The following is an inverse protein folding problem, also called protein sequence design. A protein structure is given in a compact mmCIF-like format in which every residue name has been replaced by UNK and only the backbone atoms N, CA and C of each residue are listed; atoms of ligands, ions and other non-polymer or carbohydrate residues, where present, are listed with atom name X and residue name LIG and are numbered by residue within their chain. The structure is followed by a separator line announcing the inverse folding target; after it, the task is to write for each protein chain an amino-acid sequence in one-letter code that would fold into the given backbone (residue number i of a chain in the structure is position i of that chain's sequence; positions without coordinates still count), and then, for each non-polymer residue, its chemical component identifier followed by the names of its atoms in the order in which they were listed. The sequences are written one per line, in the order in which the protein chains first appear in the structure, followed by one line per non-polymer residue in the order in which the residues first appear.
data_IF_807727286254
#
_entry.id   IF_807727286254
#
_cell.length_a   1.000
_cell.length_b   1.000
_cell.length_c   1.000
_cell.angle_alpha   90.00
_cell.angle_beta   90.00
_cell.angle_gamma   90.00
#
_symmetry.space_group_name_H-M   'P 1'
#
loop_
_entity.id
_entity.type
_entity.pdbx_description
1 polymer ?
#
# COMPACT_ATOMS: atom_id res chain seq x y z
N UNK A 1 -69.31 23.09 -20.79
CA UNK A 1 -68.18 24.25 -21.15
C UNK A 1 -67.04 24.01 -19.92
N UNK A 2 -66.22 23.44 -20.07
CA UNK A 2 -65.26 22.78 -21.16
C UNK A 2 -64.16 22.06 -20.94
N UNK A 3 -63.96 21.16 -21.96
CA UNK A 3 -63.03 19.37 -21.55
C UNK A 3 -61.62 20.37 -21.67
N UNK A 4 -61.19 19.74 -20.81
CA UNK A 4 -59.39 19.81 -21.19
C UNK A 4 -58.80 18.43 -20.86
N UNK A 5 -58.26 18.14 -22.19
CA UNK A 5 -57.01 16.51 -22.63
C UNK A 5 -56.11 17.29 -21.64
N UNK A 6 -55.66 15.63 -21.88
CA UNK A 6 -54.19 15.89 -21.20
C UNK A 6 -52.75 16.11 -22.50
N UNK A 7 -52.24 17.02 -22.57
CA UNK A 7 -50.90 17.11 -23.20
C UNK A 7 -50.13 16.11 -23.04
N UNK A 8 -49.45 15.27 -23.78
CA UNK A 8 -48.10 14.71 -23.98
C UNK A 8 -46.97 16.14 -24.58
N UNK A 9 -45.70 15.51 -23.56
CA UNK A 9 -44.62 16.25 -24.43
C UNK A 9 -43.80 15.27 -24.94
N UNK A 10 -43.73 14.65 -26.41
CA UNK A 10 -42.75 14.68 -26.93
C UNK A 10 -41.65 15.12 -27.68
N UNK A 11 -40.01 15.01 -26.96
CA UNK A 11 -39.45 15.60 -28.08
C UNK A 11 -38.06 15.20 -27.64
N UNK A 12 -37.26 14.11 -28.52
CA UNK A 12 -35.93 14.70 -28.54
C UNK A 12 -34.85 13.86 -28.01
N UNK A 13 -34.40 12.76 -27.72
CA UNK A 13 -33.05 12.29 -27.64
C UNK A 13 -32.43 13.15 -29.02
N UNK A 14 -31.36 13.91 -28.99
CA UNK A 14 -30.32 14.08 -29.45
C UNK A 14 -28.95 13.19 -29.09
N UNK A 15 -28.92 12.35 -30.11
CA UNK A 15 -27.11 11.82 -30.50
C UNK A 15 -26.68 12.47 -30.29
N UNK A 16 -25.71 13.07 -30.27
CA UNK A 16 -24.61 13.86 -30.60
C UNK A 16 -23.29 12.62 -30.58
N UNK A 17 -22.02 12.40 -31.78
CA UNK A 17 -21.35 11.87 -32.43
C UNK A 17 -20.50 11.56 -31.47
N UNK A 18 -19.70 10.20 -31.21
CA UNK A 18 -18.56 9.93 -30.14
C UNK A 18 -16.89 10.75 -31.42
N UNK A 19 -16.22 10.75 -30.88
CA UNK A 19 -15.00 10.76 -31.70
C UNK A 19 -14.22 9.84 -31.91
N UNK A 20 -13.88 9.37 -33.07
CA UNK A 20 -12.83 8.24 -33.54
C UNK A 20 -11.64 8.81 -33.00
N UNK A 21 -10.64 7.82 -32.43
CA UNK A 21 -9.76 8.15 -32.03
C UNK A 21 -9.02 6.75 -32.67
N UNK A 22 -8.26 6.66 -33.81
CA UNK A 22 -7.49 5.83 -34.69
C UNK A 22 -6.24 5.37 -33.50
N UNK A 23 -5.99 4.18 -33.73
CA UNK A 23 -4.47 3.86 -33.22
C UNK A 23 -3.42 3.55 -34.07
N UNK A 24 -2.89 4.87 -33.74
CA UNK A 24 -1.19 4.43 -34.58
C UNK A 24 -0.28 5.84 -33.36
N UNK A 25 0.08 5.06 -32.56
CA UNK A 25 1.43 5.83 -32.36
C UNK A 25 1.85 5.77 -30.62
N UNK A 26 2.48 3.96 -30.35
CA UNK A 26 3.34 3.94 -30.33
C UNK A 26 4.77 4.85 -29.87
N UNK A 27 4.86 4.92 -28.54
CA UNK A 27 6.44 4.68 -27.78
C UNK A 27 7.16 6.38 -27.98
N UNK A 28 6.99 7.61 -27.40
CA UNK A 28 8.15 8.45 -27.23
C UNK A 28 7.84 8.80 -25.51
N UNK A 29 9.09 8.20 -25.17
CA UNK A 29 8.92 7.97 -23.52
C UNK A 29 10.06 9.80 -23.50
N UNK A 30 9.11 10.58 -23.17
CA UNK A 30 9.86 11.81 -22.56
C UNK A 30 10.78 11.83 -20.66
N UNK A 31 12.32 11.22 -20.96
CA UNK A 31 12.69 12.08 -20.04
C UNK A 31 12.51 13.55 -19.58
N UNK A 32 12.88 13.33 -18.13
CA UNK A 32 12.23 14.53 -17.55
C UNK A 32 14.23 15.15 -17.02
N UNK A 33 14.53 16.21 -17.60
CA UNK A 33 15.83 17.18 -16.88
C UNK A 33 15.93 17.42 -15.83
N UNK A 34 17.10 16.28 -15.82
CA UNK A 34 18.02 15.98 -14.14
C UNK A 34 18.28 17.88 -13.36
N UNK A 35 17.76 17.79 -11.93
CA UNK A 35 18.05 18.91 -11.46
C UNK A 35 19.65 19.09 -10.63
N UNK A 36 20.42 19.69 -10.66
CA UNK A 36 21.68 19.67 -10.06
C UNK A 36 21.73 19.60 -8.63
N UNK A 37 22.93 19.25 -8.39
CA UNK A 37 22.98 19.08 -7.02
C UNK A 37 23.46 20.20 -5.64
N UNK A 38 22.97 20.24 -4.43
CA UNK A 38 23.29 21.28 -3.93
C UNK A 38 24.18 21.54 -3.42
N UNK A 39 24.72 22.43 -3.21
CA UNK A 39 26.32 23.37 -2.49
C UNK A 39 26.45 22.79 -1.21
N UNK A 40 27.22 22.12 -0.70
CA UNK A 40 27.63 22.37 0.63
C UNK A 40 27.79 23.72 1.36
N UNK A 41 27.21 24.57 2.34
CA UNK A 41 27.51 25.71 3.25
C UNK A 41 29.29 24.98 3.89
N UNK A 42 30.28 25.63 3.66
CA UNK A 42 31.34 25.87 4.53
C UNK A 42 31.33 26.40 5.61
N UNK A 43 31.46 25.50 6.97
CA UNK A 43 31.91 26.09 7.58
C UNK A 43 32.64 27.24 8.41
N UNK A 44 31.88 28.59 8.38
CA UNK A 44 33.38 29.20 8.97
C UNK A 44 33.59 29.22 10.33
N UNK A 45 34.58 28.49 10.99
CA UNK A 45 35.15 28.57 12.35
C UNK A 45 35.33 29.92 13.10
N UNK A 46 34.93 29.98 14.37
CA UNK A 46 34.76 31.10 14.98
C UNK A 46 36.40 31.31 15.42
N UNK A 47 37.08 32.22 15.61
CA UNK A 47 38.11 33.24 15.70
C UNK A 47 38.38 32.76 17.34
N UNK A 48 39.43 32.71 18.05
CA UNK A 48 39.08 31.86 19.77
C UNK A 48 39.81 33.66 19.99
N UNK A 49 39.62 34.37 20.45
CA UNK A 49 40.35 35.63 21.33
C UNK A 49 41.79 35.37 22.42
N UNK A 50 42.70 35.52 21.64
CA UNK A 50 44.11 35.76 22.51
C UNK A 50 44.19 36.77 23.73
N UNK A 51 44.27 35.48 24.94
CA UNK A 51 45.02 36.18 26.14
C UNK A 51 46.49 36.75 25.65
N UNK A 52 46.94 37.63 26.47
CA UNK A 52 48.10 37.32 27.20
C UNK A 52 48.50 37.22 28.61
N UNK A 53 49.37 36.69 28.87
CA UNK A 53 50.48 36.57 29.97
C UNK A 53 51.42 37.64 29.70
N UNK A 54 51.97 38.05 30.49
CA UNK A 54 52.34 38.46 32.40
C UNK A 54 53.36 38.81 32.10
N UNK A 55 53.53 39.65 33.71
CA UNK A 55 54.52 39.95 34.50
C UNK A 55 54.14 41.06 35.81
N UNK A 56 54.69 40.12 36.75
CA UNK A 56 55.23 40.94 38.07
C UNK A 56 56.11 41.69 38.46
N UNK A 57 56.79 42.31 39.26
CA UNK A 57 56.40 42.79 40.28
C UNK A 57 57.20 43.81 40.49
N UNK A 58 56.97 44.70 41.87
CA UNK A 58 57.56 44.94 43.06
C UNK A 58 57.14 46.09 43.95
N UNK A 59 57.56 45.78 44.84
CA UNK A 59 57.46 46.94 46.37
C UNK A 59 56.70 47.40 47.08
N UNK A 60 56.04 47.20 48.25
CA UNK A 60 55.87 47.34 49.42
C UNK A 60 56.91 48.60 49.89
N UNK A 61 56.96 49.58 51.42
CA UNK A 61 55.83 48.84 52.39
C UNK A 61 55.21 50.74 53.29
N UNK A 62 54.42 50.26 54.34
CA UNK A 62 54.18 50.88 55.84
C UNK A 62 53.05 52.34 55.91
N UNK A 63 52.29 51.85 56.50
CA UNK A 63 51.96 52.25 58.38
C UNK A 63 50.97 51.55 58.60
N UNK A 64 50.77 50.87 59.75
CA UNK A 64 50.99 50.85 61.10
C UNK A 64 49.67 51.62 61.56
N UNK A 65 48.53 51.02 62.80
CA UNK A 65 47.87 51.47 63.91
C UNK A 65 46.97 50.32 64.33
N UNK A 66 47.17 49.36 64.83
CA UNK A 66 47.03 49.28 66.34
C UNK A 66 46.12 50.05 66.76
N UNK A 67 44.65 49.32 67.53
CA UNK A 67 45.03 48.20 68.80
C UNK A 67 43.40 47.80 69.29
N UNK A 68 43.02 46.56 69.47
CA UNK A 68 42.72 45.70 70.85
C UNK A 68 42.06 44.72 70.33
N UNK A 69 42.24 43.59 70.58
CA UNK A 69 42.62 42.48 71.40
C UNK A 69 41.16 42.40 72.89
N UNK A 70 40.19 41.02 72.64
CA UNK A 70 40.21 40.40 73.45
C UNK A 70 40.12 38.80 73.23
N UNK A 71 40.68 38.09 73.57
CA UNK A 71 41.23 36.45 73.77
C UNK A 71 39.99 35.31 74.71
N UNK A 72 39.60 34.47 74.56
CA UNK A 72 39.38 33.53 74.59
C UNK A 72 38.17 32.67 75.09
N UNK A 73 38.62 30.88 75.37
CA UNK A 73 39.01 29.90 74.84
C UNK A 73 37.97 28.74 74.84
N UNK A 74 38.13 27.87 74.05
CA UNK A 74 37.46 26.60 73.09
C UNK A 74 36.91 25.24 74.02
N UNK A 75 35.74 24.96 74.14
CA UNK A 75 35.49 24.30 74.48
C UNK A 75 34.52 22.80 73.89
N UNK A 76 35.57 21.74 73.21
CA UNK A 76 34.97 20.48 73.14
C UNK A 76 33.09 19.49 72.92
N UNK A 77 33.67 18.90 71.14
CA UNK A 77 32.89 18.32 71.63
C UNK A 77 30.98 17.88 71.67
N UNK A 78 30.43 18.37 70.16
CA UNK A 78 29.27 17.31 70.05
C UNK A 78 28.79 17.14 68.94
N UNK A 79 28.93 15.51 68.64
CA UNK A 79 29.16 14.64 67.26
C UNK A 79 27.69 15.45 66.38
N UNK A 80 27.85 15.77 65.15
CA UNK A 80 27.03 15.78 64.27
C UNK A 80 27.01 14.98 63.18
N UNK A 81 26.46 13.74 63.17
CA UNK A 81 26.13 13.08 61.83
C UNK A 81 26.63 13.40 60.82
N UNK A 82 26.31 12.55 60.09
CA UNK A 82 26.42 12.61 58.43
C UNK A 82 25.29 13.19 57.94
N UNK A 83 25.10 14.50 57.41
CA UNK A 83 23.89 14.56 56.24
C UNK A 83 23.97 13.40 55.16
N UNK A 84 22.59 12.54 54.89
CA UNK A 84 22.67 12.28 53.63
C UNK A 84 22.11 13.55 52.83
N UNK A 85 23.04 13.36 51.22
CA UNK A 85 22.54 13.59 50.04
C UNK A 85 21.40 13.34 50.13
N UNK A 86 20.17 14.29 50.02
CA UNK A 86 18.89 13.84 49.36
C UNK A 86 18.49 14.36 48.20
N UNK A 87 18.99 13.00 46.86
CA UNK A 87 18.33 14.17 45.74
C UNK A 87 16.40 14.19 45.76
N UNK A 88 16.26 15.22 45.04
CA UNK A 88 15.09 15.68 44.75
C UNK A 88 14.28 14.52 44.36
N UNK A 89 13.46 13.80 45.10
CA UNK A 89 12.61 12.97 44.58
C UNK A 89 11.69 13.64 43.70
N UNK A 90 11.92 13.16 42.17
CA UNK A 90 10.51 13.21 41.12
C UNK A 90 9.41 13.02 42.08
N UNK A 91 8.32 14.36 42.29
CA UNK A 91 7.02 14.13 42.49
C UNK A 91 6.50 14.09 40.98
N UNK A 92 6.52 12.88 40.68
CA UNK A 92 5.42 12.55 39.39
C UNK A 92 4.46 11.40 40.79
N UNK A 93 3.36 11.78 41.14
CA UNK A 93 2.53 10.91 41.24
C UNK A 93 2.44 9.52 40.62
N UNK A 94 2.85 7.94 40.61
CA UNK A 94 2.07 7.43 40.02
C UNK A 94 0.58 6.80 39.96
N UNK A 95 0.14 7.66 38.76
CA UNK A 95 -1.35 7.56 38.56
C UNK A 95 -2.00 6.03 38.27
N UNK A 96 -1.78 5.12 39.30
CA UNK A 96 -2.00 3.82 39.03
C UNK A 96 -3.58 3.81 39.90
N UNK A 97 -4.42 4.21 39.42
CA UNK A 97 -5.88 3.57 39.72
C UNK A 97 -6.77 4.52 38.44
N UNK A 98 -7.97 3.65 37.57
CA UNK A 98 -8.54 4.00 36.85
C UNK A 98 -7.76 4.27 35.65
N UNK A 99 -7.17 3.73 35.34
CA UNK A 99 -6.84 3.15 33.82
C UNK A 99 -6.62 1.90 33.82
N UNK A 100 -6.89 1.27 34.27
CA UNK A 100 -6.98 -0.40 33.93
C UNK A 100 -7.83 -1.01 32.67
N UNK A 101 -8.29 -0.06 31.64
CA UNK A 101 -9.01 -0.06 30.67
C UNK A 101 -8.06 0.01 29.46
N UNK A 102 -7.90 -0.98 28.09
CA UNK A 102 -7.31 -0.20 27.14
C UNK A 102 -5.66 -0.71 27.03
N UNK A 103 -5.27 -0.96 27.65
CA UNK A 103 -3.80 -1.67 27.78
C UNK A 103 -3.71 -3.40 27.06
N UNK A 104 -4.54 -3.46 26.07
CA UNK A 104 -4.15 -4.93 25.30
C UNK A 104 -2.71 -5.17 24.89
N UNK A 105 -2.31 -6.22 25.51
CA UNK A 105 -1.38 -6.99 24.37
C UNK A 105 -1.70 -7.92 23.16
N UNK A 106 -0.94 -7.66 22.42
CA UNK A 106 -1.60 -8.46 21.25
C UNK A 106 -2.08 -9.64 21.06
N UNK A 107 -3.46 -9.79 20.96
CA UNK A 107 -4.08 -11.00 20.37
C UNK A 107 -4.49 -10.18 18.92
N UNK A 108 -3.53 -11.18 17.82
CA UNK A 108 -3.43 -11.18 16.95
C UNK A 108 -4.97 -10.70 15.95
N UNK A 109 -5.94 -9.67 16.36
CA UNK A 109 -7.05 -9.67 15.51
C UNK A 109 -6.89 -8.75 14.18
N UNK A 110 -7.17 -9.37 12.77
CA UNK A 110 -6.79 -8.59 11.40
C UNK A 110 -7.83 -7.29 11.84
N UNK A 111 -6.54 -6.15 11.54
CA UNK A 111 -7.04 -4.79 12.00
C UNK A 111 -8.05 -4.88 10.32
N UNK A 112 -9.47 -3.91 10.41
CA UNK A 112 -10.27 -3.71 10.04
C UNK A 112 -10.78 -2.57 9.30
N UNK A 113 -11.09 -1.87 8.13
CA UNK A 113 -11.48 -0.56 8.00
C UNK A 113 -12.26 0.09 8.92
N UNK A 114 -13.56 -1.12 9.68
CA UNK A 114 -14.02 0.24 10.53
C UNK A 114 -12.71 0.17 11.66
N UNK A 115 -11.70 -0.21 11.56
CA UNK A 115 -10.96 -0.08 13.29
C UNK A 115 -9.97 1.40 12.68
N UNK A 116 -9.65 1.59 11.86
CA UNK A 116 -8.84 2.40 11.06
C UNK A 116 -10.06 3.85 10.89
N UNK A 117 -10.96 3.26 10.70
CA UNK A 117 -11.84 5.12 10.98
C UNK A 117 -11.98 5.33 12.45
N UNK A 118 -12.47 4.36 13.10
CA UNK A 118 -12.35 4.45 14.56
C UNK A 118 -11.32 5.30 15.08
N UNK A 119 -9.80 5.05 14.66
CA UNK A 119 -8.70 5.53 15.18
C UNK A 119 -8.55 7.18 14.41
N UNK A 120 -9.28 7.30 13.67
CA UNK A 120 -9.33 8.87 12.76
C UNK A 120 -10.13 9.70 13.92
N UNK A 121 -11.55 9.01 14.22
CA UNK A 121 -12.33 9.89 14.58
C UNK A 121 -11.73 10.29 16.16
N UNK A 122 -11.16 9.06 16.35
CA UNK A 122 -10.19 9.65 17.76
C UNK A 122 -9.28 10.14 18.16
N UNK A 123 -8.43 10.07 16.62
CA UNK A 123 -7.12 11.42 16.67
C UNK A 123 -8.08 12.80 16.43
N UNK A 124 -9.12 13.04 15.57
CA UNK A 124 -10.05 14.00 15.88
C UNK A 124 -10.21 14.72 16.71
N UNK A 125 -10.77 13.87 17.21
CA UNK A 125 -11.14 14.60 19.17
C UNK A 125 -10.18 14.61 19.93
N UNK A 126 -9.07 14.10 19.82
CA UNK A 126 -7.82 14.72 20.14
C UNK A 126 -7.44 15.79 19.90
N UNK A 127 -7.17 16.34 18.63
CA UNK A 127 -7.18 17.69 18.08
C UNK A 127 -8.15 18.61 18.33
N UNK A 128 -9.30 18.38 18.20
CA UNK A 128 -10.84 19.22 19.09
C UNK A 128 -10.04 19.46 20.01
N UNK A 129 -9.16 18.94 21.02
CA UNK A 129 -9.26 18.89 22.67
C UNK A 129 -8.00 19.73 23.07
N UNK A 130 -7.19 19.85 22.11
CA UNK A 130 -5.59 20.39 21.96
C UNK A 130 -6.11 21.53 21.57
N UNK A 131 -7.28 21.91 19.95
CA UNK A 131 -7.56 23.13 19.51
C UNK A 131 -8.44 23.90 21.02
N UNK A 132 -9.36 22.82 21.67
CA UNK A 132 -9.72 23.77 22.93
C UNK A 132 -8.91 24.83 23.76
N UNK A 133 -7.88 23.85 24.18
CA UNK A 133 -6.57 24.42 25.11
C UNK A 133 -5.54 24.88 24.76
N UNK A 134 -5.94 25.46 23.42
CA UNK A 134 -4.97 26.74 22.70
C UNK A 134 -5.89 28.09 22.72
N UNK A 135 -7.72 28.19 22.43
CA UNK A 135 -8.50 28.97 22.51
C UNK A 135 -8.41 29.32 23.89
N UNK A 136 -7.78 28.53 25.19
CA UNK A 136 -8.19 28.52 26.03
C UNK A 136 -7.06 30.04 26.73
N UNK A 137 -5.92 29.41 26.58
CA UNK A 137 -4.72 29.97 26.41
C UNK A 137 -4.31 31.64 25.58
N UNK A 138 -5.28 31.06 24.63
CA UNK A 138 -5.21 32.63 23.40
C UNK A 138 -6.22 33.81 24.20
N UNK A 139 -7.20 33.27 25.12
CA UNK A 139 -7.92 33.98 25.73
C UNK A 139 -7.61 34.54 26.78
N UNK A 140 -6.11 34.36 27.32
CA UNK A 140 -5.51 34.86 28.81
C UNK A 140 -4.52 35.84 27.80
N UNK A 141 -4.33 37.22 28.38
CA UNK A 141 -3.27 38.31 28.01
C UNK A 141 -1.94 37.96 28.18
N UNK A 142 -1.55 37.36 27.06
CA UNK A 142 -0.19 37.37 25.87
C UNK A 142 0.91 36.09 26.93
N UNK A 143 -0.31 34.98 27.34
CA UNK A 143 0.53 33.56 27.87
C UNK A 143 0.36 32.88 27.27
N UNK A 144 1.21 32.13 25.69
CA UNK A 144 0.84 31.38 25.26
C UNK A 144 1.42 29.73 25.60
N UNK A 145 2.29 29.01 25.07
CA UNK A 145 2.80 27.42 25.67
C UNK A 145 4.04 27.56 26.75
N UNK A 146 4.71 28.48 26.32
CA UNK A 146 6.52 28.60 26.80
C UNK A 146 6.78 29.98 27.65
N UNK A 147 5.45 30.72 27.92
CA UNK A 147 6.07 32.07 28.06
C UNK A 147 6.05 31.93 29.53
N UNK A 148 6.82 33.18 30.32
CA UNK A 148 7.06 32.79 32.03
C UNK A 148 5.75 33.13 32.21
N UNK A 149 5.03 32.50 33.47
CA UNK A 149 4.17 32.70 34.27
C UNK A 149 4.26 33.92 35.53
N UNK A 150 5.53 34.37 35.78
CA UNK A 150 5.84 35.46 36.52
C UNK A 150 6.52 36.73 36.17
N UNK A 151 5.98 37.94 36.73
CA UNK A 151 6.70 39.18 36.24
C UNK A 151 8.01 39.30 36.61
N UNK A 152 8.35 40.13 36.27
CA UNK A 152 9.64 40.88 36.29
C UNK A 152 10.38 40.71 37.63
N UNK A 153 9.25 40.76 38.57
CA UNK A 153 10.22 40.87 40.10
C UNK A 153 10.29 39.28 40.51
N UNK A 154 9.82 37.98 39.91
CA UNK A 154 9.58 36.96 40.24
C UNK A 154 8.38 36.74 40.86
N UNK A 155 7.27 37.53 40.99
CA UNK A 155 6.18 37.28 42.04
C UNK A 155 4.85 36.50 40.92
N UNK A 156 4.08 36.06 41.11
CA UNK A 156 3.01 35.21 39.85
C UNK A 156 2.34 36.30 39.38
N UNK A 157 1.95 36.32 38.34
CA UNK A 157 1.28 37.45 37.86
C UNK A 157 -0.07 37.67 37.95
N UNK A 158 -0.91 38.66 38.64
CA UNK A 158 -1.97 38.74 38.89
C UNK A 158 -2.79 39.33 37.27
N UNK A 159 -2.80 39.12 36.63
CA UNK A 159 -3.51 39.84 35.22
C UNK A 159 -3.38 38.30 34.68
N UNK A 160 -3.38 37.04 35.22
CA UNK A 160 -3.53 36.34 34.30
C UNK A 160 -4.22 34.86 35.14
N UNK A 161 -5.24 33.90 35.06
CA UNK A 161 -5.18 32.71 35.84
C UNK A 161 -4.31 31.95 35.34
N UNK A 162 -3.24 31.58 36.44
CA UNK A 162 -1.98 30.87 36.91
C UNK A 162 -2.52 29.37 36.57
N UNK A 163 -3.66 28.87 37.27
CA UNK A 163 -4.06 28.01 37.43
C UNK A 163 -4.92 27.06 36.17
N UNK A 164 -5.51 28.21 35.63
CA UNK A 164 -6.00 27.75 34.24
C UNK A 164 -4.87 27.76 33.39
N UNK A 165 -4.13 28.27 33.21
CA UNK A 165 -3.15 28.34 31.97
C UNK A 165 -1.54 27.13 32.26
N UNK A 166 -1.53 26.96 33.21
CA UNK A 166 -0.90 25.92 34.17
C UNK A 166 -1.74 24.22 33.61
N UNK A 167 -2.91 24.22 33.68
CA UNK A 167 -3.81 23.29 33.77
C UNK A 167 -3.75 22.57 31.96
N UNK A 168 -4.36 24.02 31.34
CA UNK A 168 -3.92 23.80 29.70
C UNK A 168 -2.62 23.20 29.44
N UNK A 169 -1.73 24.50 29.76
CA UNK A 169 -0.74 23.68 29.04
C UNK A 169 0.08 22.29 29.45
N UNK A 170 -0.46 21.73 30.82
CA UNK A 170 -0.27 20.45 30.64
C UNK A 170 -0.86 19.67 29.91
N UNK A 171 -2.40 19.98 30.10
CA UNK A 171 -3.33 18.95 28.93
C UNK A 171 -3.00 18.84 27.47
N UNK A 172 -2.34 20.12 27.43
CA UNK A 172 -1.88 19.61 25.68
C UNK A 172 -0.88 19.17 25.88
N UNK A 173 0.35 19.26 26.68
CA UNK A 173 1.89 18.54 26.73
C UNK A 173 1.41 16.86 26.13
N UNK A 174 0.21 16.29 27.23
CA UNK A 174 -0.33 15.23 27.39
C UNK A 174 -0.94 14.70 25.81
N UNK A 175 -1.89 15.96 25.97
CA UNK A 175 -2.64 15.49 24.39
C UNK A 175 -1.70 15.38 23.08
N UNK A 176 -0.45 16.37 23.07
CA UNK A 176 -0.39 16.04 21.42
C UNK A 176 1.26 14.56 21.87
N UNK A 177 1.27 14.13 22.68
CA UNK A 177 1.54 13.11 22.89
C UNK A 177 0.99 11.63 22.91
N UNK A 178 -0.30 11.76 23.07
CA UNK A 178 -1.08 10.85 22.82
C UNK A 178 -1.67 10.65 21.49
N UNK A 179 -1.74 12.57 20.62
CA UNK A 179 -2.02 12.54 19.37
C UNK A 179 -0.87 11.72 18.67
N UNK A 180 0.10 11.66 18.99
CA UNK A 180 1.72 11.38 18.29
C UNK A 180 1.66 10.02 18.31
N UNK A 181 0.92 9.45 19.56
CA UNK A 181 1.30 8.00 19.58
C UNK A 181 -0.38 7.16 18.60
N UNK A 182 -1.09 7.84 18.82
CA UNK A 182 -2.15 7.32 17.94
C UNK A 182 -2.09 7.54 16.06
N UNK A 183 -1.14 9.02 15.98
CA UNK A 183 -0.72 8.71 14.73
C UNK A 183 0.19 7.58 14.07
N UNK A 184 0.75 7.07 14.99
CA UNK A 184 1.59 5.72 14.61
C UNK A 184 0.85 4.57 14.75
N UNK A 185 -0.70 4.47 15.39
CA UNK A 185 -1.13 3.28 15.43
C UNK A 185 -2.07 3.49 13.94
N UNK A 186 -2.23 4.83 13.59
CA UNK A 186 -2.98 4.73 12.24
C UNK A 186 -2.45 4.52 11.06
N UNK A 187 -0.75 5.06 10.89
CA UNK A 187 -0.12 4.48 10.50
C UNK A 187 0.28 2.89 9.99
N UNK A 188 0.41 2.62 10.78
CA UNK A 188 0.96 0.85 11.38
C UNK A 188 -0.70 -0.04 10.46
N UNK A 189 -1.70 0.76 11.45
CA UNK A 189 -3.12 0.21 10.88
C UNK A 189 -3.26 0.13 9.02
N UNK A 190 -2.87 1.17 8.11
CA UNK A 190 -3.28 1.06 7.25
C UNK A 190 -2.14 0.32 6.48
N UNK A 191 -0.90 0.35 6.76
CA UNK A 191 0.10 -0.28 6.64
C UNK A 191 -0.25 -1.99 6.29
N UNK A 192 -0.99 -2.55 7.35
CA UNK A 192 -1.51 -4.26 7.68
C UNK A 192 -2.66 -4.20 6.53
N UNK A 193 -3.38 -3.16 6.52
CA UNK A 193 -4.41 -3.71 5.40
C UNK A 193 -4.07 -3.68 4.08
N UNK A 194 -2.96 -2.60 3.94
CA UNK A 194 -2.63 -2.60 2.22
C UNK A 194 -1.84 -3.85 2.18
N UNK A 195 -1.26 -4.39 3.12
CA UNK A 195 0.05 -5.29 2.67
C UNK A 195 -1.14 -6.79 2.77
N UNK A 196 -2.21 -7.12 3.32
CA UNK A 196 -3.06 -8.02 3.20
C UNK A 196 -3.62 -8.20 1.94
N UNK A 197 -4.19 -6.66 1.57
CA UNK A 197 -4.70 -6.72 0.27
C UNK A 197 -3.95 -7.11 -0.94
N UNK A 198 -2.39 -6.49 -0.72
CA UNK A 198 -1.91 -7.09 -1.80
C UNK A 198 -1.41 -8.10 -1.89
N UNK A 199 -1.06 -9.46 -0.26
CA UNK A 199 -0.99 -11.15 -0.46
C UNK A 199 -2.62 -11.42 -0.96
N UNK A 200 -3.44 -11.03 -0.96
CA UNK A 200 -4.78 -11.60 -1.52
C UNK A 200 -4.84 -11.47 -2.89
N UNK A 201 -3.91 -9.91 -3.20
CA UNK A 201 -4.59 -10.20 -4.77
C UNK A 201 -3.19 -10.99 -5.76
N UNK A 202 -2.02 -10.95 -4.73
CA UNK A 202 -1.09 -12.34 -5.25
C UNK A 202 -1.58 -13.47 -5.44
N UNK A 203 -2.06 -13.94 -4.44
CA UNK A 203 -2.78 -15.32 -4.38
C UNK A 203 -3.57 -15.50 -5.36
N UNK A 204 -4.93 -14.65 -5.66
CA UNK A 204 -5.76 -14.41 -6.38
C UNK A 204 -5.39 -14.58 -7.73
N UNK A 205 -3.99 -13.64 -8.48
CA UNK A 205 -3.48 -13.94 -9.22
C UNK A 205 -2.81 -15.28 -9.54
N UNK A 206 -2.03 -16.29 -8.34
CA UNK A 206 -1.45 -17.12 -8.81
C UNK A 206 -2.47 -17.88 -9.04
N UNK A 207 -3.82 -18.19 -8.55
CA UNK A 207 -4.77 -18.71 -8.75
C UNK A 207 -5.22 -18.80 -9.80
N UNK A 208 -5.53 -17.49 -10.33
CA UNK A 208 -5.80 -17.48 -11.92
C UNK A 208 -4.83 -17.86 -13.05
N UNK A 209 -3.54 -17.29 -12.65
CA UNK A 209 -2.45 -18.02 -13.50
C UNK A 209 -2.59 -20.03 -13.69
N UNK A 210 -2.57 -20.48 -12.30
CA UNK A 210 -2.51 -22.02 -12.30
C UNK A 210 -3.68 -22.32 -12.58
N UNK A 211 -4.92 -21.95 -13.05
CA UNK A 211 -6.52 -22.39 -13.76
C UNK A 211 -5.84 -22.22 -14.85
N UNK A 212 -5.70 -21.34 -15.36
CA UNK A 212 -5.29 -20.82 -16.76
C UNK A 212 -4.32 -22.09 -17.47
N UNK A 213 -2.97 -22.40 -17.15
CA UNK A 213 -2.13 -23.10 -17.42
C UNK A 213 -2.87 -24.80 -16.93
N UNK A 214 -4.03 -25.22 -16.12
CA UNK A 214 -4.88 -26.34 -15.84
C UNK A 214 -5.78 -26.42 -17.26
N UNK A 215 -6.40 -25.49 -17.45
CA UNK A 215 -7.14 -25.28 -18.84
C UNK A 215 -6.67 -25.88 -20.05
N UNK A 216 -5.19 -25.22 -20.48
CA UNK A 216 -4.51 -25.68 -21.67
C UNK A 216 -3.79 -26.77 -21.45
N UNK A 217 -3.83 -27.55 -20.11
CA UNK A 217 -3.60 -29.11 -20.09
C UNK A 217 -4.73 -30.10 -20.42
N UNK A 218 -5.87 -29.21 -20.27
CA UNK A 218 -6.89 -29.99 -20.25
C UNK A 218 -7.57 -30.25 -21.76
N UNK A 219 -6.45 -30.11 -22.98
CA UNK A 219 -6.63 -30.49 -24.72
C UNK A 219 -6.56 -31.77 -24.89
N UNK A 220 -7.72 -32.60 -25.51
CA UNK A 220 -7.52 -34.10 -25.30
C UNK A 220 -7.03 -34.66 -26.26
N UNK A 221 -6.16 -35.81 -25.89
CA UNK A 221 -4.50 -35.87 -27.29
C UNK A 221 -5.20 -36.56 -28.63
N UNK A 222 -4.49 -35.55 -29.29
CA UNK A 222 -4.59 -35.65 -30.64
C UNK A 222 -3.60 -37.33 -31.18
N UNK A 223 -4.37 -37.95 -31.78
CA UNK A 223 -3.95 -39.51 -32.63
C UNK A 223 -3.60 -39.17 -33.81
N UNK A 224 -3.49 -38.38 -34.68
CA UNK A 224 -3.05 -37.91 -35.93
C UNK A 224 -3.14 -36.80 -36.45
N UNK A 225 -2.51 -36.16 -37.41
CA UNK A 225 -2.25 -35.37 -37.93
C UNK A 225 -2.36 -35.30 -39.74
N UNK A 226 -2.88 -34.36 -39.96
CA UNK A 226 -3.08 -33.38 -41.36
C UNK A 226 -2.21 -32.77 -41.93
N UNK A 227 -1.23 -33.83 -42.48
CA UNK A 227 -0.11 -33.63 -43.60
C UNK A 227 -0.33 -32.69 -44.56
N UNK A 228 -1.19 -32.96 -45.62
CA UNK A 228 -1.46 -32.12 -46.65
C UNK A 228 -2.92 -32.16 -47.31
N UNK A 229 -3.46 -31.29 -47.49
CA UNK A 229 -5.04 -31.23 -48.03
C UNK A 229 -4.55 -30.90 -49.28
N UNK A 230 -5.48 -31.35 -50.22
CA UNK A 230 -5.45 -30.94 -52.12
C UNK A 230 -6.27 -29.88 -52.11
N UNK A 231 -6.19 -28.51 -52.99
CA UNK A 231 -6.92 -28.07 -53.42
C UNK A 231 -8.63 -28.85 -54.03
N UNK A 232 -9.67 -27.84 -53.41
CA UNK A 232 -10.75 -28.21 -54.50
C UNK A 232 -11.24 -30.28 -53.94
N UNK A 233 -10.81 -30.12 -53.04
CA UNK A 233 -10.92 -31.99 -52.49
C UNK A 233 -12.14 -31.77 -51.43
N UNK A 234 -12.88 -32.87 -51.20
CA UNK A 234 -13.91 -32.87 -50.26
C UNK A 234 -13.45 -32.18 -48.20
N UNK A 235 -12.09 -32.70 -48.25
CA UNK A 235 -11.64 -32.09 -47.12
C UNK A 235 -11.15 -30.46 -46.88
N UNK A 236 -10.88 -29.56 -47.95
CA UNK A 236 -10.43 -28.70 -48.54
C UNK A 236 -11.75 -27.64 -48.19
N UNK A 237 -12.54 -28.35 -48.70
CA UNK A 237 -14.24 -27.39 -49.02
C UNK A 237 -15.16 -27.46 -47.44
N UNK A 238 -14.73 -29.02 -46.75
CA UNK A 238 -15.00 -28.89 -45.81
C UNK A 238 -13.75 -28.26 -44.77
N UNK A 239 -13.09 -27.64 -44.69
CA UNK A 239 -12.14 -26.12 -43.91
C UNK A 239 -11.10 -27.35 -43.07
N UNK A 240 -10.86 -28.04 -43.72
CA UNK A 240 -9.65 -28.72 -42.81
C UNK A 240 -8.24 -28.15 -43.54
N UNK A 241 -7.31 -28.07 -42.82
CA UNK A 241 -6.04 -27.68 -43.28
C UNK A 241 -4.93 -28.43 -42.84
N UNK A 242 -4.12 -28.28 -43.57
CA UNK A 242 -2.42 -28.31 -43.33
C UNK A 242 -2.26 -28.42 -41.88
N UNK A 243 -1.76 -29.18 -41.18
CA UNK A 243 -1.21 -29.18 -39.77
C UNK A 243 -2.05 -29.42 -38.94
N UNK A 244 -3.38 -29.42 -39.05
CA UNK A 244 -5.02 -29.90 -38.26
C UNK A 244 -3.88 -30.87 -37.75
N UNK A 245 -4.30 -31.16 -35.89
CA UNK A 245 -4.33 -32.18 -35.14
C UNK A 245 -5.56 -32.80 -34.37
N UNK A 246 -5.73 -33.90 -35.27
CA UNK A 246 -7.17 -34.86 -35.17
C UNK A 246 -7.06 -35.49 -33.91
N UNK A 247 -8.63 -34.88 -33.04
CA UNK A 247 -8.77 -35.30 -31.77
C UNK A 247 -9.89 -36.73 -32.17
N UNK A 248 -10.78 -36.24 -32.48
CA UNK A 248 -12.05 -37.20 -33.08
C UNK A 248 -12.28 -36.90 -34.38
N UNK A 249 -12.65 -38.58 -35.44
CA UNK A 249 -12.85 -38.56 -36.59
C UNK A 249 -14.22 -39.42 -36.32
N UNK A 250 -15.30 -38.63 -36.81
CA UNK A 250 -16.79 -39.27 -36.76
C UNK A 250 -16.90 -40.44 -35.34
N UNK A 251 -16.66 -41.62 -35.27
CA UNK A 251 -17.11 -42.72 -34.20
C UNK A 251 -15.66 -43.43 -34.14
N UNK A 252 -14.18 -42.77 -34.54
CA UNK A 252 -12.68 -42.82 -34.18
C UNK A 252 -12.59 -42.07 -33.15
N UNK A 253 -11.94 -42.21 -31.70
CA UNK A 253 -11.68 -41.40 -30.51
C UNK A 253 -10.47 -42.10 -30.52
N UNK A 254 -9.17 -41.06 -29.95
CA UNK A 254 -7.99 -41.83 -28.96
C UNK A 254 -8.10 -43.28 -28.32
N UNK A 255 -9.46 -43.89 -27.94
CA UNK A 255 -9.22 -44.83 -27.18
C UNK A 255 -9.47 -46.20 -28.32
N UNK A 256 -10.07 -45.59 -29.50
CA UNK A 256 -10.36 -46.33 -30.61
C UNK A 256 -9.42 -46.73 -32.04
N UNK A 257 -8.59 -45.83 -31.74
CA UNK A 257 -7.69 -45.63 -32.53
C UNK A 257 -6.51 -46.56 -32.75
N UNK A 258 -6.79 -47.68 -33.41
CA UNK A 258 -5.46 -48.86 -33.72
C UNK A 258 -4.56 -48.17 -35.00
N UNK A 259 -5.32 -48.29 -36.08
CA UNK A 259 -4.08 -48.16 -37.15
C UNK A 259 -5.38 -47.12 -38.20
N UNK A 260 -4.86 -45.97 -38.88
CA UNK A 260 -5.64 -44.85 -40.05
C UNK A 260 -6.19 -45.92 -40.90
N UNK A 261 -6.52 -47.35 -41.09
CA UNK A 261 -8.10 -48.10 -41.81
C UNK A 261 -8.72 -48.20 -40.92
N UNK A 262 -9.09 -47.26 -39.97
CA UNK A 262 -10.09 -47.58 -38.85
C UNK A 262 -11.07 -46.29 -39.30
N UNK A 263 -9.78 -45.18 -39.63
CA UNK A 263 -10.73 -43.59 -40.64
C UNK A 263 -11.09 -44.33 -41.75
N UNK A 264 -9.78 -44.83 -42.77
CA UNK A 264 -10.65 -45.39 -44.15
C UNK A 264 -11.82 -46.10 -44.23
N UNK A 265 -12.31 -47.12 -42.90
CA UNK A 265 -13.62 -47.87 -43.11
C UNK A 265 -14.95 -46.86 -42.69
N UNK A 266 -14.06 -45.69 -42.11
CA UNK A 266 -15.39 -45.15 -41.30
C UNK A 266 -15.97 -44.05 -42.53
N UNK A 267 -14.86 -43.55 -43.30
CA UNK A 267 -14.80 -42.60 -44.58
C UNK A 267 -16.04 -43.41 -45.84
N UNK A 268 -15.41 -44.98 -45.98
CA UNK A 268 -16.18 -45.64 -46.68
C UNK A 268 -17.77 -45.95 -46.40
N UNK A 269 -17.84 -46.27 -45.03
CA UNK A 269 -19.40 -46.35 -44.84
C UNK A 269 -20.24 -45.00 -44.80
N UNK A 270 -19.54 -44.00 -44.94
CA UNK A 270 -20.76 -43.02 -44.86
C UNK A 270 -20.04 -41.95 -46.13
N UNK A 271 -19.93 -42.57 -47.25
CA UNK A 271 -20.09 -41.94 -48.50
C UNK A 271 -21.11 -40.94 -48.72
N UNK A 272 -21.40 -39.95 -48.72
CA UNK A 272 -22.62 -38.95 -49.13
C UNK A 272 -22.68 -38.50 -47.88
N UNK A 273 -22.45 -38.99 -46.44
CA UNK A 273 -22.82 -38.57 -45.32
C UNK A 273 -22.00 -37.47 -44.44
N UNK A 274 -22.33 -36.51 -44.14
CA UNK A 274 -21.40 -35.22 -43.05
C UNK A 274 -20.94 -36.37 -41.84
N UNK A 275 -19.84 -35.94 -41.84
CA UNK A 275 -18.91 -36.73 -40.51
C UNK A 275 -18.76 -35.42 -39.76
N UNK A 276 -18.49 -35.67 -38.20
CA UNK A 276 -18.04 -34.75 -37.48
C UNK A 276 -16.66 -34.78 -37.58
N UNK A 277 -15.39 -33.62 -37.40
CA UNK A 277 -14.30 -34.23 -37.28
C UNK A 277 -13.99 -33.09 -36.08
N UNK A 278 -13.26 -33.28 -34.90
CA UNK A 278 -12.29 -32.51 -33.95
C UNK A 278 -10.96 -32.41 -34.26
N UNK A 279 -10.73 -31.51 -34.41
CA UNK A 279 -9.27 -30.91 -34.58
C UNK A 279 -9.07 -29.61 -33.94
N UNK A 280 -7.48 -29.61 -33.33
CA UNK A 280 -7.05 -28.89 -32.64
C UNK A 280 -6.08 -27.38 -33.74
N UNK A 281 -6.99 -26.59 -33.71
CA UNK A 281 -6.05 -26.01 -34.69
C UNK A 281 -5.57 -24.69 -33.79
N UNK A 282 -3.53 -24.41 -33.89
CA UNK A 282 -3.43 -23.12 -33.21
C UNK A 282 -3.58 -23.25 -31.56
N UNK A 283 -3.70 -24.59 -31.13
CA UNK A 283 -3.83 -25.01 -29.71
C UNK A 283 -5.78 -24.35 -29.01
N UNK A 284 -6.28 -24.28 -30.14
CA UNK A 284 -8.03 -24.18 -30.15
C UNK A 284 -8.63 -25.71 -30.53
N UNK A 285 -9.53 -26.14 -29.86
CA UNK A 285 -10.62 -26.81 -30.73
C UNK A 285 -11.69 -26.26 -31.70
N UNK A 286 -11.58 -27.54 -32.86
CA UNK A 286 -12.45 -26.77 -33.69
C UNK A 286 -13.50 -27.90 -34.42
N UNK A 287 -13.97 -27.33 -34.53
CA UNK A 287 -15.59 -28.91 -35.29
C UNK A 287 -15.65 -28.56 -36.41
N UNK A 288 -15.33 -29.28 -37.53
CA UNK A 288 -15.19 -29.48 -38.93
C UNK A 288 -16.52 -30.47 -39.47
N UNK A 289 -16.86 -30.28 -40.19
CA UNK A 289 -17.88 -31.28 -40.99
C UNK A 289 -17.57 -31.83 -41.85
N UNK A 290 -16.98 -32.92 -42.08
CA UNK A 290 -16.37 -33.77 -43.34
C UNK A 290 -17.56 -34.42 -44.31
N UNK A 291 -17.37 -34.11 -45.39
CA UNK A 291 -18.43 -35.08 -45.89
C UNK A 291 -17.32 -35.78 -47.05
N UNK A 292 -17.58 -37.37 -46.79
CA UNK A 292 -17.00 -37.70 -48.01
C UNK A 292 -17.29 -38.27 -49.10
N UNK A 293 -16.81 -37.60 -50.40
CA UNK A 293 -17.24 -38.00 -51.96
C UNK A 293 -16.37 -38.40 -53.05
N UNK A 294 -16.71 -38.76 -54.02
CA UNK A 294 -16.12 -39.04 -55.39
C UNK A 294 -15.18 -37.68 -55.81
N UNK A 295 -14.61 -37.48 -56.01
CA UNK A 295 -13.74 -36.15 -56.82
C UNK A 295 -13.17 -36.40 -57.83
N UNK A 296 -12.03 -35.51 -58.23
CA UNK A 296 -11.46 -36.05 -59.50
C UNK A 296 -9.54 -36.01 -58.80
N UNK A 297 -9.63 -36.12 -57.55
CA UNK A 297 -8.29 -37.24 -57.37
C UNK A 297 -8.38 -38.05 -56.83
N UNK A 298 -7.70 -38.98 -55.97
CA UNK A 298 -7.59 -40.09 -55.13
C UNK A 298 -8.58 -40.57 -53.89
N UNK A 299 -9.38 -41.57 -53.85
CA UNK A 299 -9.79 -41.44 -52.35
C UNK A 299 -11.36 -40.54 -52.52
N UNK A 300 -11.63 -40.71 -51.50
CA UNK A 300 -13.23 -39.72 -51.21
C UNK A 300 -13.02 -38.56 -50.28
N UNK A 301 -11.61 -38.31 -49.56
CA UNK A 301 -11.39 -37.05 -48.82
C UNK A 301 -10.65 -35.86 -49.14
N UNK A 302 -9.76 -36.45 -50.05
CA UNK A 302 -8.16 -35.35 -50.78
C UNK A 302 -7.39 -35.35 -49.94
N UNK A 303 -7.08 -35.64 -48.31
CA UNK A 303 -5.94 -35.12 -47.67
C UNK A 303 -5.53 -36.15 -46.86
N UNK A 304 -4.48 -36.10 -46.79
CA UNK A 304 -3.04 -37.43 -46.05
C UNK A 304 -2.87 -36.74 -44.69
N UNK A 305 -3.52 -37.82 -44.21
CA UNK A 305 -3.55 -38.01 -42.67
C UNK A 305 -2.43 -39.01 -41.81
N UNK A 306 -1.79 -38.61 -40.82
CA UNK A 306 -0.34 -39.31 -40.23
C UNK A 306 -0.89 -39.02 -39.07
N UNK A 307 -0.62 -40.67 -39.00
CA UNK A 307 -0.90 -40.97 -37.12
C UNK A 307 0.47 -40.37 -36.15
N UNK A 308 0.28 -39.38 -35.25
CA UNK A 308 1.10 -39.14 -34.41
C UNK A 308 1.62 -40.18 -33.36
N UNK A 309 2.90 -40.32 -33.52
CA UNK A 309 3.47 -41.36 -32.52
C UNK A 309 3.91 -40.20 -31.35
N UNK A 310 2.90 -40.19 -30.15
CA UNK A 310 3.89 -39.52 -28.90
C UNK A 310 3.93 -40.64 -28.21
#
# INVERSE_FOLDING_TARGET
MASHHPMTPSLCHTHGPAPTVSPHDIMTVHHPPSLPPPCHPQATAPRAPRHPMTSSPLRRPMTSSALRHVAAPPLRHRAALPRPSRPLRRWCPPARAVVAAMAQPGGGRPVTISDVQQLVRRKDELEAQIKACYELLEGQKGVGMHEPLVDAEGFPRADIDLYQVRTARHNVICLQNDHKALMKQVEEALHQLHAREKEKHAKDEAEALAEAMSQSQNLPQAFAKVNTVTPGSPASVSGLQVDDEIVEFGSVNVNNFQNLQNIATVVQHSEGRPLSVTVIRSGKKVHVGLTPKRWAGKGLLGCNIIPLQR
#
